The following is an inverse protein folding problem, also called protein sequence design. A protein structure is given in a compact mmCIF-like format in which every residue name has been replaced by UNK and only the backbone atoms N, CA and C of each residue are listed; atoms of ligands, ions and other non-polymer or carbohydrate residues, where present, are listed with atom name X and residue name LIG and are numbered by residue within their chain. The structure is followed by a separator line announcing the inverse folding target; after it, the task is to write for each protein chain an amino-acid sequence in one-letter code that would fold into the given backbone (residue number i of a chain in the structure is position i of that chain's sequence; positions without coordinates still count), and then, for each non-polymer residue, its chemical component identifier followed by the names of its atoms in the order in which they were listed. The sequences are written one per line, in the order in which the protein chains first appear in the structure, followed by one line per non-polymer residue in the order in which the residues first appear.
data_IF_972319765399
#
_entry.id   IF_972319765399
#
_cell.length_a   1.000
_cell.length_b   1.000
_cell.length_c   1.000
_cell.angle_alpha   90.00
_cell.angle_beta   90.00
_cell.angle_gamma   90.00
#
_symmetry.space_group_name_H-M   'P 1'
#
loop_
_entity.id
_entity.type
_entity.pdbx_description
1 polymer ?
#
# COMPACT_ATOMS: atom_id res chain seq x y z
N UNK A 1 7.58 -29.54 -11.74
CA UNK A 1 6.69 -29.63 -13.22
C UNK A 1 5.99 -28.60 -13.48
N UNK A 2 5.41 -27.42 -12.83
CA UNK A 2 4.49 -26.01 -13.27
C UNK A 2 6.30 -25.39 -14.13
N UNK A 3 7.49 -24.96 -13.33
CA UNK A 3 8.32 -24.19 -13.88
C UNK A 3 8.96 -24.62 -15.14
N UNK A 4 9.01 -26.20 -15.17
CA UNK A 4 9.58 -26.46 -16.25
C UNK A 4 8.41 -26.88 -17.41
N UNK A 5 7.54 -26.96 -17.55
CA UNK A 5 6.50 -26.46 -18.76
C UNK A 5 6.32 -25.03 -18.87
N UNK A 6 6.39 -24.15 -18.38
CA UNK A 6 6.37 -22.99 -19.02
C UNK A 6 7.40 -22.15 -19.17
N UNK A 7 9.05 -22.98 -19.04
CA UNK A 7 10.17 -22.79 -19.26
C UNK A 7 10.24 -23.62 -20.55
N UNK A 8 9.84 -24.42 -21.05
CA UNK A 8 9.88 -25.31 -22.32
C UNK A 8 8.83 -24.55 -23.60
N UNK A 9 7.95 -23.60 -22.71
CA UNK A 9 7.37 -22.69 -23.93
C UNK A 9 7.62 -21.46 -23.74
N UNK A 10 8.63 -21.14 -23.31
CA UNK A 10 9.48 -19.63 -23.30
C UNK A 10 8.81 -18.45 -22.51
N UNK A 11 8.11 -18.87 -21.25
CA UNK A 11 6.64 -17.63 -20.28
C UNK A 11 8.09 -17.79 -19.35
N UNK A 12 7.85 -16.78 -19.69
CA UNK A 12 8.36 -16.05 -17.64
C UNK A 12 7.62 -15.51 -17.05
N UNK A 13 8.02 -15.62 -15.72
CA UNK A 13 6.96 -16.11 -14.17
C UNK A 13 7.59 -14.69 -13.82
N UNK A 14 6.87 -13.42 -13.38
CA UNK A 14 7.29 -12.59 -12.73
C UNK A 14 7.13 -12.28 -11.56
N UNK A 15 5.89 -12.98 -10.79
CA UNK A 15 5.83 -13.22 -9.51
C UNK A 15 5.37 -14.38 -9.31
N UNK A 16 6.05 -15.10 -8.08
CA UNK A 16 5.12 -16.30 -7.52
C UNK A 16 4.64 -16.37 -6.32
N UNK A 17 3.22 -17.02 -6.00
CA UNK A 17 2.42 -17.01 -5.06
C UNK A 17 2.61 -18.22 -4.41
N UNK A 18 2.30 -18.59 -3.25
CA UNK A 18 2.07 -19.76 -2.81
C UNK A 18 1.38 -20.02 -1.64
N UNK A 19 0.51 -20.11 -1.29
CA UNK A 19 -0.48 -20.72 0.22
C UNK A 19 0.44 -21.13 1.09
N UNK A 20 0.00 -21.67 2.58
CA UNK A 20 0.74 -22.51 3.29
C UNK A 20 0.19 -24.11 2.77
N UNK A 21 -1.20 -23.81 2.32
CA UNK A 21 -1.97 -24.85 2.36
C UNK A 21 -1.57 -26.05 1.55
N UNK A 22 -0.24 -25.39 0.70
CA UNK A 22 0.43 -26.61 -0.70
C UNK A 22 -0.78 -26.92 -1.88
N UNK A 23 -2.04 -26.37 -2.11
CA UNK A 23 -2.88 -26.66 -2.85
C UNK A 23 -3.09 -25.79 -3.83
N UNK A 24 -2.44 -24.66 -4.07
CA UNK A 24 -2.67 -23.34 -4.76
C UNK A 24 -1.67 -22.61 -5.19
N UNK A 25 -1.42 -22.43 -6.39
CA UNK A 25 -0.09 -21.57 -6.74
C UNK A 25 0.03 -20.87 -8.14
N UNK A 26 -0.50 -19.49 -7.47
CA UNK A 26 -0.24 -18.55 -8.08
C UNK A 26 0.62 -17.45 -8.86
N UNK A 27 0.62 -17.48 -10.53
CA UNK A 27 1.79 -16.99 -11.10
C UNK A 27 1.34 -15.52 -11.81
N UNK A 28 2.20 -14.64 -12.00
CA UNK A 28 2.18 -13.59 -12.90
C UNK A 28 2.91 -14.08 -13.83
N UNK A 29 2.31 -13.52 -15.22
CA UNK A 29 2.82 -14.12 -16.59
C UNK A 29 2.56 -12.73 -17.63
N UNK A 30 3.28 -12.49 -18.65
CA UNK A 30 2.55 -11.87 -19.45
C UNK A 30 0.94 -12.40 -20.34
N UNK A 31 0.08 -11.56 -20.30
CA UNK A 31 -1.06 -11.36 -20.31
C UNK A 31 -1.02 -12.17 -22.04
N UNK A 32 -0.51 -12.13 -22.96
CA UNK A 32 -0.26 -12.53 -24.69
C UNK A 32 0.01 -13.60 -24.41
N UNK A 33 1.15 -14.47 -23.46
CA UNK A 33 1.21 -16.02 -23.10
C UNK A 33 0.32 -17.01 -22.58
N UNK A 34 -0.80 -16.33 -21.76
CA UNK A 34 -1.97 -16.44 -20.58
C UNK A 34 -2.75 -17.82 -21.12
N UNK A 35 -3.01 -18.00 -22.33
CA UNK A 35 -3.47 -19.01 -23.12
C UNK A 35 -2.81 -20.38 -23.34
N UNK A 36 -1.57 -19.93 -23.96
CA UNK A 36 -0.72 -21.08 -24.31
C UNK A 36 0.20 -21.66 -22.57
N UNK A 37 -0.04 -20.41 -21.94
CA UNK A 37 0.25 -21.48 -20.34
C UNK A 37 -0.76 -22.22 -19.98
N UNK A 38 -1.93 -21.56 -20.05
CA UNK A 38 -3.36 -22.65 -19.64
C UNK A 38 -3.33 -24.21 -20.42
N UNK A 39 -3.34 -24.10 -21.81
CA UNK A 39 -2.95 -25.14 -22.46
C UNK A 39 -1.54 -25.92 -22.31
N UNK A 40 -0.67 -25.73 -21.76
CA UNK A 40 0.46 -26.38 -21.60
C UNK A 40 0.46 -26.81 -20.34
N UNK A 41 -0.21 -26.12 -19.80
CA UNK A 41 0.03 -26.80 -17.86
C UNK A 41 -1.50 -27.89 -17.87
N UNK A 42 -2.86 -27.44 -18.73
CA UNK A 42 -4.25 -28.77 -18.74
C UNK A 42 -3.45 -30.26 -19.03
N UNK A 43 -2.75 -30.05 -20.74
CA UNK A 43 -1.93 -31.09 -20.89
C UNK A 43 -0.95 -31.73 -20.03
N UNK A 44 -0.11 -30.87 -19.58
CA UNK A 44 1.23 -31.59 -18.60
C UNK A 44 0.20 -32.21 -17.22
N UNK A 45 -1.13 -32.08 -16.62
CA UNK A 45 -1.89 -31.93 -15.30
C UNK A 45 -2.75 -33.09 -16.00
N UNK A 46 -2.71 -33.52 -17.25
CA UNK A 46 -4.34 -34.15 -17.78
C UNK A 46 -4.55 -34.98 -16.81
N UNK A 47 -3.49 -36.13 -16.43
CA UNK A 47 -3.93 -37.28 -14.86
C UNK A 47 -4.06 -36.76 -14.07
N UNK A 48 -3.60 -35.52 -13.32
CA UNK A 48 -3.75 -35.23 -12.36
C UNK A 48 -5.33 -34.47 -11.79
N UNK A 49 -5.87 -34.00 -13.14
CA UNK A 49 -7.32 -33.77 -13.27
C UNK A 49 -8.05 -34.86 -12.99
N UNK A 50 -7.81 -35.56 -13.59
CA UNK A 50 -9.03 -37.43 -13.52
C UNK A 50 -8.53 -37.74 -12.47
N UNK A 51 -7.14 -38.16 -11.66
CA UNK A 51 -7.07 -38.39 -10.39
C UNK A 51 -7.76 -37.23 -9.29
N UNK A 52 -8.30 -36.02 -9.63
CA UNK A 52 -8.81 -35.02 -8.68
C UNK A 52 -8.09 -34.38 -7.23
N UNK A 53 -6.17 -35.09 -7.96
CA UNK A 53 -5.12 -34.49 -7.26
C UNK A 53 -5.00 -32.67 -7.96
N UNK A 54 -5.62 -32.23 -9.07
CA UNK A 54 -5.59 -30.94 -9.61
C UNK A 54 -7.02 -30.62 -9.64
N UNK A 55 -7.90 -29.53 -9.79
CA UNK A 55 -8.89 -29.50 -9.37
C UNK A 55 -9.00 -27.94 -10.48
N UNK A 56 -8.42 -27.07 -10.76
CA UNK A 56 -8.67 -25.93 -11.70
C UNK A 56 -7.67 -25.11 -11.89
N UNK A 57 -7.27 -24.91 -13.34
CA UNK A 57 -6.68 -23.90 -13.54
C UNK A 57 -7.86 -22.28 -14.13
N UNK A 58 -7.54 -21.26 -13.23
CA UNK A 58 -7.94 -20.43 -13.24
C UNK A 58 -7.06 -19.02 -13.49
N UNK A 59 -7.89 -18.29 -14.34
CA UNK A 59 -6.92 -17.15 -15.25
C UNK A 59 -7.83 -15.74 -15.08
N UNK A 60 -6.70 -14.49 -14.33
CA UNK A 60 -7.36 -13.12 -13.97
C UNK A 60 -6.47 -12.33 -14.65
N UNK A 61 -7.37 -12.01 -15.57
CA UNK A 61 -6.92 -10.83 -16.82
C UNK A 61 -6.73 -9.35 -16.35
N UNK A 62 -6.58 -8.66 -17.15
CA UNK A 62 -6.31 -7.31 -16.62
C UNK A 62 -5.95 -7.08 -15.31
N UNK A 63 -4.92 -7.30 -14.74
CA UNK A 63 -3.99 -7.34 -13.75
C UNK A 63 -3.00 -6.44 -13.86
N UNK A 64 -1.96 -5.90 -12.77
CA UNK A 64 -1.43 -4.80 -12.56
C UNK A 64 -0.37 -5.26 -11.63
N UNK A 65 1.05 -4.88 -11.45
CA UNK A 65 1.68 -5.31 -10.34
C UNK A 65 1.82 -3.87 -9.99
N UNK A 66 2.07 -3.59 -8.16
CA UNK A 66 2.74 -2.43 -7.80
C UNK A 66 3.57 -2.83 -6.54
N UNK A 67 4.91 -2.85 -6.92
CA UNK A 67 5.90 -3.07 -5.89
C UNK A 67 6.36 -1.54 -4.72
N UNK A 68 6.24 -1.93 -3.80
CA UNK A 68 6.86 -1.50 -3.07
C UNK A 68 8.26 -1.73 -2.52
N UNK A 69 9.29 -0.92 -3.03
CA UNK A 69 10.71 -1.08 -2.69
C UNK A 69 11.69 -0.39 -1.54
N UNK A 70 12.26 -0.73 -0.95
CA UNK A 70 13.38 0.24 -0.03
C UNK A 70 13.15 0.78 1.31
N UNK A 71 11.74 0.62 1.70
CA UNK A 71 11.03 1.00 2.79
C UNK A 71 11.02 -0.44 4.17
N UNK A 72 10.65 0.04 5.05
CA UNK A 72 10.62 -0.66 6.29
C UNK A 72 9.26 -1.15 6.14
N UNK A 73 8.99 -2.14 5.91
CA UNK A 73 7.70 -2.70 5.98
C UNK A 73 7.23 -3.36 7.02
N UNK A 74 7.70 -3.19 8.05
CA UNK A 74 7.24 -3.76 9.14
C UNK A 74 5.64 -3.17 9.70
N UNK A 75 5.92 -2.42 9.56
CA UNK A 75 4.54 -1.20 8.80
C UNK A 75 3.31 -1.65 8.21
N UNK A 76 4.13 -2.56 7.61
CA UNK A 76 2.66 -2.98 5.55
C UNK A 76 1.96 -3.35 6.60
N UNK A 77 1.19 -3.69 7.16
CA UNK A 77 -0.14 -3.80 7.29
C UNK A 77 -1.56 -1.84 7.31
N UNK A 78 0.02 -1.04 6.70
CA UNK A 78 -0.76 0.26 7.23
C UNK A 78 -1.61 0.18 5.77
N UNK A 79 -0.74 -0.10 4.71
CA UNK A 79 -1.32 0.35 3.26
C UNK A 79 -2.00 -0.68 3.07
N UNK A 80 -1.98 -2.20 3.44
CA UNK A 80 -2.81 -3.12 3.04
C UNK A 80 -4.40 -2.68 3.56
N UNK A 81 -4.28 -2.24 4.84
CA UNK A 81 -5.64 -1.68 5.46
C UNK A 81 -5.83 -0.49 4.94
N UNK A 82 -5.59 0.20 4.31
CA UNK A 82 -5.79 1.43 3.47
C UNK A 82 -6.57 1.39 2.13
N UNK A 83 -5.88 0.26 1.27
CA UNK A 83 -6.62 -0.38 0.12
C UNK A 83 -7.84 -1.04 0.27
N UNK A 84 -8.05 -2.45 1.54
CA UNK A 84 -9.42 -2.55 1.94
C UNK A 84 -10.27 -1.24 2.44
N UNK A 85 -9.91 -0.53 3.16
CA UNK A 85 -10.93 0.60 3.46
C UNK A 85 -11.79 1.47 2.44
N UNK A 86 -10.85 1.35 0.94
CA UNK A 86 -11.06 1.97 0.09
C UNK A 86 -11.51 0.98 -1.35
N UNK A 87 -11.67 -0.20 -0.80
CA UNK A 87 -12.72 -1.14 -1.68
C UNK A 87 -11.70 -2.07 -2.82
N UNK A 88 -10.57 -1.57 -2.65
CA UNK A 88 -9.56 -2.13 -3.08
C UNK A 88 -9.26 -3.53 -2.87
N UNK A 89 -8.97 -4.95 -3.40
CA UNK A 89 -8.82 -6.25 -2.85
C UNK A 89 -7.45 -6.71 -3.88
N UNK A 90 -6.67 -6.81 -3.33
CA UNK A 90 -5.44 -7.33 -3.99
C UNK A 90 -5.86 -8.44 -4.35
N UNK A 91 -5.39 -8.67 -5.90
CA UNK A 91 -5.75 -10.29 -6.54
C UNK A 91 -4.73 -11.13 -5.71
N UNK A 92 -3.76 -10.78 -5.36
CA UNK A 92 -2.50 -11.62 -5.05
C UNK A 92 -1.06 -10.84 -4.25
N UNK A 93 -0.91 -11.26 -3.27
CA UNK A 93 0.33 -10.34 -2.63
C UNK A 93 1.66 -11.01 -2.47
N UNK A 94 2.78 -10.68 -2.61
CA UNK A 94 3.91 -11.17 -2.13
C UNK A 94 4.92 -10.76 -1.83
N UNK A 95 5.71 -11.02 -0.52
CA UNK A 95 6.51 -10.42 0.50
C UNK A 95 7.77 -10.82 0.38
N UNK A 96 9.10 -10.17 -0.13
CA UNK A 96 10.35 -10.59 0.26
C UNK A 96 10.37 -11.54 1.42
N UNK A 97 11.84 -12.01 1.89
CA UNK A 97 12.32 -12.69 2.83
C UNK A 97 12.81 -11.45 3.87
N UNK A 98 12.99 -10.20 3.08
CA UNK A 98 14.14 -9.26 3.91
C UNK A 98 12.77 -8.17 4.23
N UNK A 99 11.58 -8.40 3.76
CA UNK A 99 10.96 -7.26 4.12
C UNK A 99 10.99 -5.75 3.97
N UNK A 100 11.71 -5.67 2.37
CA UNK A 100 12.04 -4.64 1.95
C UNK A 100 11.11 -4.52 0.91
N UNK A 101 10.93 -5.19 0.09
CA UNK A 101 9.97 -5.51 -1.54
C UNK A 101 8.66 -6.16 -0.73
N UNK A 102 7.58 -5.45 -1.44
CA UNK A 102 6.52 -6.07 -1.41
C UNK A 102 6.10 -5.65 -2.57
N UNK A 103 5.34 -6.83 -3.12
CA UNK A 103 4.58 -6.67 -4.61
C UNK A 103 3.15 -7.11 -4.10
N UNK A 104 2.29 -6.41 -4.90
CA UNK A 104 0.63 -6.81 -4.43
C UNK A 104 0.38 -6.45 -6.56
N UNK A 105 -0.77 -7.48 -6.32
CA UNK A 105 -1.27 -7.47 -7.92
C UNK A 105 -2.90 -6.70 -7.96
N UNK A 106 -2.98 -5.94 -8.34
CA UNK A 106 -4.54 -5.42 -8.42
C UNK A 106 -5.31 -5.34 -9.68
N UNK A 107 -6.15 -5.19 -9.47
CA UNK A 107 -7.06 -4.80 -11.27
C UNK A 107 -6.51 -3.58 -11.89
N UNK A 108 -6.07 -3.49 -12.64
CA UNK A 108 -5.67 -3.13 -13.95
C UNK A 108 -6.74 -1.23 -13.72
N UNK A 109 -8.34 -1.51 -13.56
CA UNK A 109 -8.92 -0.31 -13.88
C UNK A 109 -8.57 0.63 -12.45
N UNK A 110 -7.99 -0.73 -11.38
CA UNK A 110 -8.00 0.03 -9.52
C UNK A 110 -6.45 0.71 -9.57
N UNK A 111 -5.56 0.72 -10.55
CA UNK A 111 -4.39 0.72 -10.38
C UNK A 111 -3.29 2.08 -9.94
N UNK A 112 -4.13 3.49 -10.61
CA UNK A 112 -4.13 4.49 -10.42
C UNK A 112 -4.53 5.18 -8.85
N UNK A 113 -6.17 4.47 -8.51
CA UNK A 113 -6.81 4.27 -6.89
C UNK A 113 -5.83 3.97 -6.24
N UNK A 114 -5.00 2.23 -5.96
CA UNK A 114 -4.32 2.19 -5.43
C UNK A 114 -2.74 2.58 -5.43
N UNK A 115 -2.06 3.06 -6.25
CA UNK A 115 -1.08 3.52 -6.13
C UNK A 115 -0.99 5.01 -5.10
N UNK A 116 -2.19 5.62 -5.88
CA UNK A 116 -2.57 7.19 -4.67
C UNK A 116 -2.81 6.27 -3.72
N UNK A 117 -3.41 5.56 -2.89
CA UNK A 117 -3.79 4.95 -1.36
C UNK A 117 -2.54 4.54 -0.98
N UNK A 118 -1.94 3.84 -1.76
CA UNK A 118 -0.38 3.14 -1.17
C UNK A 118 0.58 4.40 -1.12
N UNK A 119 0.92 5.02 -1.54
CA UNK A 119 1.74 6.62 -1.91
C UNK A 119 1.13 7.02 -0.67
N UNK A 120 -0.03 7.71 -0.13
CA UNK A 120 -0.07 7.97 0.95
C UNK A 120 -0.13 7.47 2.09
N UNK A 121 0.23 6.26 2.24
CA UNK A 121 0.18 5.70 3.56
C UNK A 121 1.64 5.45 4.03
N UNK A 122 2.45 4.70 2.55
CA UNK A 122 4.49 4.88 2.47
C UNK A 122 4.52 6.09 3.10
N UNK A 123 4.77 7.33 2.29
CA UNK A 123 4.77 8.04 2.21
C UNK A 123 4.52 9.41 3.13
N UNK A 124 3.05 9.54 3.51
CA UNK A 124 2.69 9.89 4.69
C UNK A 124 2.02 11.36 4.21
N UNK A 125 1.29 11.57 3.65
CA UNK A 125 0.47 12.61 3.18
C UNK A 125 0.57 13.83 5.00
N UNK A 126 1.73 13.92 5.07
CA UNK A 126 1.54 15.07 6.45
C UNK A 126 0.41 15.90 6.25
N UNK A 127 -0.92 15.71 7.14
CA UNK A 127 -1.86 16.46 7.36
C UNK A 127 -1.51 18.10 8.35
N UNK A 128 -1.69 19.08 7.21
CA UNK A 128 -1.72 20.38 7.57
C UNK A 128 -3.11 20.98 8.55
N UNK A 129 -2.84 21.24 9.75
CA UNK A 129 -3.66 21.53 10.25
C UNK A 129 -3.59 23.01 10.70
N UNK A 130 -4.00 23.88 10.46
CA UNK A 130 -3.73 25.71 10.22
C UNK A 130 -4.91 26.23 11.77
N UNK A 131 -4.12 26.61 12.55
CA UNK A 131 -4.90 26.88 13.75
C UNK A 131 -4.82 28.44 14.13
N UNK A 132 -5.94 28.98 14.42
CA UNK A 132 -6.08 30.20 15.08
C UNK A 132 -6.10 30.40 16.50
N UNK A 133 -5.80 30.97 17.32
CA UNK A 133 -5.71 31.19 18.79
C UNK A 133 -6.48 32.52 19.12
N UNK A 134 -7.55 32.27 20.19
CA UNK A 134 -8.15 33.75 20.13
C UNK A 134 -8.51 33.92 22.10
N UNK A 135 -7.68 34.58 22.36
CA UNK A 135 -6.93 35.05 23.49
C UNK A 135 -5.97 34.49 24.30
N UNK A 136 -5.09 35.42 24.91
CA UNK A 136 -4.24 34.62 25.32
C UNK A 136 -3.75 34.75 26.86
N UNK A 137 -4.85 34.88 27.31
CA UNK A 137 -4.88 34.59 28.97
C UNK A 137 -4.59 33.53 29.55
N UNK A 138 -4.31 32.71 30.35
CA UNK A 138 -3.43 31.61 30.91
C UNK A 138 -3.47 30.42 30.10
N UNK A 139 -5.41 30.67 29.73
CA UNK A 139 -5.17 29.22 29.33
C UNK A 139 -4.93 28.80 27.71
N UNK A 140 -4.89 29.79 26.82
CA UNK A 140 -4.25 30.41 25.63
C UNK A 140 -2.90 30.55 25.60
N UNK A 141 -2.36 30.48 27.04
CA UNK A 141 -0.86 30.14 26.82
C UNK A 141 -0.68 29.10 27.15
N UNK A 142 -1.26 28.50 27.97
CA UNK A 142 -0.82 26.92 28.08
C UNK A 142 -0.80 26.41 26.74
N UNK A 143 -1.71 26.42 26.60
CA UNK A 143 -2.57 25.84 25.05
C UNK A 143 -1.38 25.96 23.91
N UNK A 144 -0.45 27.17 23.88
CA UNK A 144 0.21 27.70 23.11
C UNK A 144 1.77 26.37 23.14
N UNK A 145 1.73 26.63 24.59
CA UNK A 145 3.04 26.01 24.64
C UNK A 145 3.31 24.21 24.53
N UNK A 146 1.90 23.82 24.71
CA UNK A 146 1.68 22.47 24.59
C UNK A 146 2.11 22.16 23.01
N UNK A 147 1.50 22.81 22.13
CA UNK A 147 1.34 22.58 21.01
C UNK A 147 3.10 22.72 20.43
N UNK A 148 3.66 23.87 21.11
CA UNK A 148 5.38 24.23 20.69
C UNK A 148 5.93 22.68 21.04
N UNK A 149 5.59 22.14 22.64
CA UNK A 149 6.16 21.23 22.86
C UNK A 149 6.00 19.68 21.94
N UNK A 150 4.38 19.29 21.70
CA UNK A 150 4.17 18.44 20.97
C UNK A 150 4.20 18.04 19.48
N UNK A 151 4.17 19.22 18.74
CA UNK A 151 4.25 19.46 17.81
C UNK A 151 5.07 18.42 16.50
N UNK A 152 6.10 18.72 17.38
CA UNK A 152 7.52 17.52 16.77
C UNK A 152 6.93 16.21 16.74
N UNK A 153 6.35 15.33 18.46
CA UNK A 153 6.18 14.12 17.87
C UNK A 153 5.00 13.79 17.67
N UNK A 154 4.21 14.78 17.43
CA UNK A 154 2.78 14.56 16.66
C UNK A 154 3.11 14.50 15.19
N UNK A 155 3.66 14.96 14.60
CA UNK A 155 4.41 15.02 13.03
C UNK A 155 4.95 13.49 12.83
N UNK A 156 5.80 13.09 14.17
CA UNK A 156 6.87 12.28 13.61
C UNK A 156 5.41 10.98 13.67
N UNK A 157 5.15 10.56 14.73
CA UNK A 157 3.75 9.57 15.18
C UNK A 157 2.67 9.85 14.40
N UNK A 158 1.95 10.42 14.00
CA UNK A 158 0.85 11.17 13.25
C UNK A 158 0.76 11.30 11.96
N UNK A 159 1.71 12.26 11.43
CA UNK A 159 2.01 13.03 10.16
C UNK A 159 1.28 13.65 10.08
N UNK A 160 0.42 14.76 10.86
CA UNK A 160 0.21 15.61 11.07
C UNK A 160 0.78 16.65 11.90
N UNK A 161 1.20 18.10 10.56
CA UNK A 161 1.98 19.26 11.36
C UNK A 161 1.01 20.86 11.60
N UNK A 162 1.14 20.53 12.68
CA UNK A 162 0.47 22.38 13.36
C UNK A 162 0.80 23.19 12.99
N UNK A 163 0.41 24.13 12.23
CA UNK A 163 0.65 25.41 11.85
C UNK A 163 -0.54 26.61 12.64
N UNK A 164 0.11 26.90 13.55
CA UNK A 164 -0.47 27.94 14.69
C UNK A 164 -0.18 29.67 13.66
N UNK A 165 -1.39 29.99 12.84
CA UNK A 165 -1.27 30.75 11.69
C UNK A 165 -1.71 32.31 12.42
N UNK A 166 -2.14 32.15 13.53
CA UNK A 166 -2.86 32.95 14.33
C UNK A 166 -2.65 33.14 15.03
N UNK A 167 -3.02 34.08 16.09
CA UNK A 167 -3.00 34.70 17.76
C UNK A 167 -3.31 35.92 17.70
N UNK A 168 -4.55 36.00 18.32
CA UNK A 168 -5.12 37.41 18.41
C UNK A 168 -5.55 37.35 20.08
N UNK A 169 -5.81 38.54 20.80
CA UNK A 169 -6.23 38.88 21.84
C UNK A 169 -7.30 40.54 21.88
N UNK A 170 -8.10 41.03 22.60
CA UNK A 170 -8.82 41.82 22.56
C UNK A 170 -8.29 43.29 21.79
N UNK A 171 -6.91 43.61 22.03
CA UNK A 171 -6.18 44.58 21.00
C UNK A 171 -5.25 44.33 20.06
N UNK A 172 -4.55 43.11 20.02
CA UNK A 172 -3.62 43.19 19.00
C UNK A 172 -4.01 41.27 18.09
N UNK A 173 -3.38 41.54 16.94
CA UNK A 173 -3.40 39.89 16.06
C UNK A 173 -2.03 39.81 15.43
N UNK A 174 -1.45 38.59 15.61
CA UNK A 174 -0.20 38.33 15.41
C UNK A 174 -0.69 37.22 14.14
N UNK A 175 -0.33 37.55 12.41
CA UNK A 175 -0.42 36.68 11.82
C UNK A 175 0.44 35.93 10.76
N UNK A 176 0.84 34.87 11.02
CA UNK A 176 2.28 34.27 9.84
C UNK A 176 1.51 33.22 8.76
N UNK A 177 1.42 33.78 7.58
CA UNK A 177 1.42 32.48 6.65
C UNK A 177 2.36 31.01 7.02
N UNK A 178 3.47 31.05 7.36
CA UNK A 178 4.17 30.14 7.74
C UNK A 178 4.07 29.42 9.45
N UNK A 179 3.25 30.01 9.51
CA UNK A 179 3.30 30.14 11.22
C UNK A 179 3.95 30.69 12.25
N UNK A 180 3.07 31.17 13.47
CA UNK A 180 3.71 31.85 14.49
C UNK A 180 4.96 31.10 15.10
N UNK A 181 6.15 31.37 15.17
CA UNK A 181 7.73 30.61 16.20
C UNK A 181 7.62 31.23 17.17
N UNK A 182 8.54 31.11 17.90
CA UNK A 182 8.63 31.96 19.55
C UNK A 182 9.46 33.08 19.45
#
# INVERSE_FOLDING_TARGET
RIFRVLSDKNISVSIISQGSSERGIGLIIDADKANQAVLALEQEFENDFYSQDVHQISVVNNVAVISIIGQDLSEFHHPYNALIKNQIVPVLFNNTVTGKNVSLVVRKDELHKAVNVIHGQVFGITKKINIAIFGKGLVGATLIDQIIENTPSVLERRKIQINVFAVANSKKVLLSKEGVSQ
#
